data_IF_647808770296
#
_entry.id   IF_647808770296
#
_cell.length_a   1.000
_cell.length_b   1.000
_cell.length_c   1.000
_cell.angle_alpha   90.00
_cell.angle_beta   90.00
_cell.angle_gamma   90.00
#
_symmetry.space_group_name_H-M   'P 1'
#
loop_
_entity.id
_entity.type
_entity.pdbx_description
1 polymer ?
#
# COMPACT_ATOMS: atom_id res chain seq x y z
N UNK A 1 3.73 -9.78 -22.24
CA UNK A 1 2.57 -10.38 -21.00
C UNK A 1 3.48 -11.35 -20.22
N UNK A 2 3.43 -10.72 -18.90
CA UNK A 2 3.98 -11.28 -18.31
C UNK A 2 2.83 -11.73 -16.90
N UNK A 3 3.10 -13.01 -16.44
CA UNK A 3 2.24 -13.44 -15.45
C UNK A 3 3.27 -14.13 -14.17
N UNK A 4 2.60 -13.60 -13.09
CA UNK A 4 3.30 -14.33 -11.76
C UNK A 4 2.50 -14.98 -10.96
N UNK A 5 1.98 -15.93 -10.52
CA UNK A 5 1.26 -16.72 -9.69
C UNK A 5 2.06 -16.57 -8.12
N UNK A 6 1.26 -16.31 -7.51
CA UNK A 6 1.37 -16.61 -6.11
C UNK A 6 0.46 -17.27 -5.18
N UNK A 7 0.74 -17.52 -4.38
CA UNK A 7 0.08 -18.32 -2.95
C UNK A 7 -0.49 -17.71 -1.83
N UNK A 8 -1.33 -16.57 -1.75
CA UNK A 8 -1.67 -15.52 -0.88
C UNK A 8 -2.74 -16.03 0.52
N UNK A 9 -2.69 -15.47 1.56
CA UNK A 9 -3.58 -16.06 2.76
C UNK A 9 -5.08 -15.16 2.29
N UNK A 10 -6.19 -15.61 2.70
CA UNK A 10 -7.37 -14.75 1.98
C UNK A 10 -7.18 -13.88 2.63
N UNK A 11 -6.50 -13.42 3.52
CA UNK A 11 -6.98 -12.06 4.34
C UNK A 11 -6.17 -11.07 3.13
N UNK A 12 -5.09 -10.89 2.96
CA UNK A 12 -4.53 -10.07 2.48
C UNK A 12 -4.93 -10.04 0.91
N UNK A 13 -5.43 -10.89 -0.05
CA UNK A 13 -6.16 -10.76 -1.08
C UNK A 13 -6.35 -9.54 -1.77
N UNK A 14 -7.15 -8.71 -1.05
CA UNK A 14 -7.62 -7.61 -1.46
C UNK A 14 -6.69 -6.54 -1.19
N UNK A 15 -5.85 -6.31 -0.18
CA UNK A 15 -4.91 -5.16 0.00
C UNK A 15 -4.06 -5.70 -1.02
N UNK A 16 -3.91 -6.73 -1.42
CA UNK A 16 -2.92 -6.87 -2.85
C UNK A 16 -3.14 -6.46 -4.05
N UNK A 17 -4.82 -7.06 -4.37
CA UNK A 17 -5.05 -6.52 -5.44
C UNK A 17 -5.45 -5.00 -5.63
N UNK A 18 -5.94 -4.44 -4.80
CA UNK A 18 -5.85 -3.14 -4.50
C UNK A 18 -4.17 -1.97 -5.21
N UNK A 19 -2.87 -2.87 -4.97
CA UNK A 19 -2.42 -2.40 -5.19
C UNK A 19 -1.66 -3.10 -6.22
N UNK A 20 -2.30 -3.88 -6.73
CA UNK A 20 -1.54 -4.86 -8.32
C UNK A 20 -2.50 -3.74 -9.35
N UNK A 21 -3.68 -3.23 -8.71
CA UNK A 21 -4.37 -2.63 -9.92
C UNK A 21 -3.86 -1.48 -9.75
N UNK A 22 -3.65 -0.08 -8.55
CA UNK A 22 -2.97 1.08 -8.52
C UNK A 22 -1.95 0.82 -9.45
N UNK A 23 -1.19 -0.24 -9.61
CA UNK A 23 0.42 -0.31 -10.05
C UNK A 23 -0.18 -0.56 -11.55
N UNK A 24 -1.68 -0.72 -11.95
CA UNK A 24 -1.52 -1.03 -13.72
C UNK A 24 -1.68 -2.13 -13.96
N UNK A 25 -1.82 -3.28 -13.00
CA UNK A 25 -1.53 -4.60 -13.11
C UNK A 25 -3.35 -5.29 -13.32
N UNK A 26 -3.38 -6.57 -13.92
CA UNK A 26 -4.41 -7.18 -13.82
C UNK A 26 -4.42 -8.61 -12.66
N UNK A 27 -5.09 -8.33 -11.90
CA UNK A 27 -5.22 -9.94 -10.93
C UNK A 27 -6.17 -10.82 -11.52
N UNK A 28 -6.23 -12.19 -11.51
CA UNK A 28 -6.81 -13.07 -11.98
C UNK A 28 -7.45 -14.10 -11.09
N UNK A 29 -8.01 -13.81 -9.87
CA UNK A 29 -8.27 -14.67 -8.60
C UNK A 29 -9.11 -16.17 -8.95
N UNK A 30 -8.92 -17.44 -8.76
CA UNK A 30 -9.37 -18.64 -9.09
C UNK A 30 -9.91 -19.05 -8.19
N UNK A 31 -10.23 -18.52 -6.95
CA UNK A 31 -10.52 -19.35 -5.66
C UNK A 31 -12.21 -18.49 -5.38
N UNK A 32 -12.93 -18.70 -6.50
CA UNK A 32 -14.20 -17.82 -6.16
C UNK A 32 -14.87 -19.24 -4.95
N UNK A 33 -14.73 -18.73 -3.94
CA UNK A 33 -15.96 -19.60 -2.65
C UNK A 33 -15.95 -18.46 -1.37
N UNK A 34 -17.45 -17.83 -1.46
CA UNK A 34 -17.99 -17.04 -0.23
C UNK A 34 -17.28 -16.36 1.18
N UNK A 35 -17.89 -15.17 1.11
CA UNK A 35 -18.89 -14.72 1.88
C UNK A 35 -18.96 -12.91 1.83
N UNK A 36 -20.30 -12.75 1.64
CA UNK A 36 -21.02 -11.88 1.76
C UNK A 36 -21.64 -12.24 3.77
N UNK A 37 -20.61 -11.25 4.19
CA UNK A 37 -20.40 -11.31 5.96
C UNK A 37 -19.87 -10.49 6.24
N UNK A 38 -19.47 -9.20 6.70
CA UNK A 38 -20.66 -8.23 7.46
C UNK A 38 -19.91 -6.85 7.56
N UNK A 39 -20.89 -5.84 6.88
CA UNK A 39 -20.32 -4.82 7.52
C UNK A 39 -20.56 -5.07 9.19
N UNK A 40 -18.78 -4.28 9.97
CA UNK A 40 -19.57 -4.19 11.28
C UNK A 40 -18.19 -3.52 11.36
N UNK A 41 -18.54 -2.11 11.67
CA UNK A 41 -18.11 -1.40 12.62
C UNK A 41 -16.97 -1.45 12.98
N UNK A 42 -16.05 -0.50 13.31
CA UNK A 42 -15.04 0.02 14.41
C UNK A 42 -14.93 -0.19 15.55
N UNK A 43 -13.56 -1.07 14.71
CA UNK A 43 -12.41 -1.36 15.40
C UNK A 43 -11.29 -0.35 15.39
N UNK A 44 -10.97 0.09 16.52
CA UNK A 44 -10.28 1.21 17.05
C UNK A 44 -8.38 0.68 16.59
N UNK A 45 -8.21 1.37 15.45
CA UNK A 45 -7.16 1.20 14.82
C UNK A 45 -5.95 0.85 15.87
N UNK A 46 -4.63 -0.02 15.65
CA UNK A 46 -3.94 -0.18 16.68
C UNK A 46 -2.90 0.40 16.77
N UNK A 47 -1.88 1.03 17.73
CA UNK A 47 -1.22 2.30 17.71
C UNK A 47 0.04 1.78 16.25
N UNK A 48 0.39 0.71 16.17
CA UNK A 48 0.89 0.58 15.43
C UNK A 48 0.62 0.49 13.50
N UNK A 49 -0.90 0.53 12.91
CA UNK A 49 -1.71 0.82 12.23
C UNK A 49 -1.56 2.44 11.99
N UNK A 50 -1.74 2.83 12.91
CA UNK A 50 -2.21 4.66 13.05
C UNK A 50 -0.58 5.22 12.81
N UNK A 51 0.32 4.68 13.44
CA UNK A 51 1.93 5.40 13.09
C UNK A 51 2.44 4.79 11.26
N UNK A 52 1.86 3.57 11.06
CA UNK A 52 1.77 3.29 9.84
C UNK A 52 1.21 3.88 8.73
N UNK A 53 -0.04 4.47 9.18
CA UNK A 53 -0.56 5.40 8.20
C UNK A 53 -0.17 6.37 8.22
N UNK A 54 -0.07 6.82 9.55
CA UNK A 54 0.72 8.12 9.59
C UNK A 54 1.94 8.38 9.12
N UNK A 55 2.78 7.69 8.85
CA UNK A 55 4.31 7.95 7.99
C UNK A 55 3.26 7.75 6.64
N UNK A 56 2.60 7.10 6.06
CA UNK A 56 2.08 6.77 4.33
C UNK A 56 1.59 8.43 3.87
N UNK A 57 0.80 8.74 4.76
CA UNK A 57 0.40 10.17 4.95
C UNK A 57 1.31 11.20 4.70
N UNK A 58 2.73 11.61 5.80
CA UNK A 58 3.51 12.01 5.33
C UNK A 58 4.42 11.95 4.16
N UNK A 59 4.81 10.46 4.02
CA UNK A 59 5.05 10.02 2.46
C UNK A 59 4.53 10.93 0.93
N UNK A 60 3.20 10.67 1.48
CA UNK A 60 2.03 10.91 0.22
C UNK A 60 2.42 12.86 -0.01
N UNK A 61 2.37 13.09 1.16
CA UNK A 61 2.79 14.77 1.09
C UNK A 61 4.03 15.22 1.00
N UNK A 62 4.93 14.38 1.02
CA UNK A 62 6.01 14.60 0.75
C UNK A 62 6.31 14.39 -1.06
N UNK A 63 6.02 13.47 -1.63
CA UNK A 63 5.83 13.39 -2.96
C UNK A 63 4.85 14.23 -4.00
N UNK A 64 3.86 14.82 -3.34
CA UNK A 64 3.40 15.94 -3.55
C UNK A 64 3.98 17.09 -4.01
N UNK A 65 4.56 17.54 -2.91
CA UNK A 65 5.06 18.69 -2.55
C UNK A 65 6.44 18.68 -3.43
N UNK A 66 7.09 17.72 -3.00
CA UNK A 66 8.43 17.52 -4.46
C UNK A 66 8.38 17.91 -6.06
N UNK A 67 6.55 17.00 -6.19
CA UNK A 67 6.12 17.09 -7.79
C UNK A 67 5.86 18.56 -7.95
N UNK A 68 5.17 19.33 -6.62
CA UNK A 68 5.51 20.78 -6.95
C UNK A 68 6.64 22.07 -7.04
N UNK A 69 7.46 20.80 -6.88
CA UNK A 69 9.03 21.71 -7.06
C UNK A 69 9.35 22.29 -5.55
N UNK A 70 8.42 21.93 -4.39
CA UNK A 70 8.49 23.02 -3.23
C UNK A 70 9.34 22.27 -2.16
N UNK A 71 10.16 21.20 -2.85
CA UNK A 71 10.68 20.14 -1.63
C UNK A 71 11.63 19.60 -2.52
N UNK A 72 13.48 19.40 -2.08
CA UNK A 72 13.90 18.65 -3.01
C UNK A 72 14.31 17.19 -2.53
N UNK A 73 14.18 16.58 -3.25
CA UNK A 73 14.66 14.46 -2.95
C UNK A 73 16.13 14.56 -2.51
N UNK A 74 16.37 14.58 -1.41
CA UNK A 74 18.00 13.82 -1.38
C UNK A 74 18.07 12.76 -1.72
N UNK A 75 19.30 13.10 -2.50
CA UNK A 75 19.95 12.13 -3.10
C UNK A 75 20.25 10.65 -2.31
N UNK A 76 20.68 9.35 -2.93
CA UNK A 76 20.92 7.99 -2.26
C UNK A 76 22.31 8.49 -1.39
N UNK A 77 22.81 9.23 -2.00
CA UNK A 77 24.42 9.02 -0.98
C UNK A 77 24.47 10.00 0.11
N UNK A 78 23.45 11.22 0.03
CA UNK A 78 23.00 11.88 0.87
C UNK A 78 22.57 11.51 2.12
N UNK A 79 21.10 10.41 1.78
CA UNK A 79 20.90 9.55 2.92
C UNK A 79 21.68 8.50 3.71
N UNK A 80 22.54 7.99 2.94
CA UNK A 80 23.60 7.05 3.41
C UNK A 80 24.37 7.74 4.23
N UNK A 81 24.69 9.24 4.13
CA UNK A 81 25.70 9.84 5.03
C UNK A 81 25.01 10.22 6.26
N UNK A 82 23.89 10.06 6.32
CA UNK A 82 22.83 10.61 7.81
C UNK A 82 22.62 9.47 8.50
N UNK A 83 22.69 7.61 8.31
CA UNK A 83 22.94 7.09 8.64
C UNK A 83 24.19 6.84 9.65
#
# INVERSE_FOLDING_TARGET
MTTLTIEIPDKVEKTLADLIEQLGGKVITTDSKNKKKELKDNSKLSRKEKEFLKGLDESIEFVKLHQQGKVEAKSIEQLLNEL
#
